data_IF_011598072078
#
_entry.id   IF_011598072078
#
_cell.length_a   1.000
_cell.length_b   1.000
_cell.length_c   1.000
_cell.angle_alpha   90.00
_cell.angle_beta   90.00
_cell.angle_gamma   90.00
#
_symmetry.space_group_name_H-M   'P 1'
#
loop_
_entity.id
_entity.type
_entity.pdbx_description
1 polymer ?
#
# COMPACT_ATOMS: atom_id res chain seq x y z
N UNK A 1 -0.04 23.73 -15.39
CA UNK A 1 -1.44 23.11 -14.57
C UNK A 1 -2.02 23.74 -14.62
N UNK A 2 -3.66 22.93 -14.81
CA UNK A 2 -4.53 23.80 -14.69
C UNK A 2 -5.11 24.15 -13.38
N UNK A 3 -6.11 25.19 -13.69
CA UNK A 3 -6.66 25.90 -12.46
C UNK A 3 -7.10 24.98 -11.12
N UNK A 4 -7.94 23.56 -11.15
CA UNK A 4 -8.37 22.92 -10.45
C UNK A 4 -7.33 21.86 -9.76
N UNK A 5 -6.52 21.61 -10.38
CA UNK A 5 -5.15 21.14 -9.84
C UNK A 5 -4.21 22.22 -9.22
N UNK A 6 -4.09 22.98 -9.29
CA UNK A 6 -3.95 24.27 -8.25
C UNK A 6 -4.44 24.43 -7.23
N UNK A 7 -5.97 24.12 -6.84
CA UNK A 7 -6.80 24.34 -5.68
C UNK A 7 -6.75 23.19 -5.01
N UNK A 8 -6.43 22.24 -5.53
CA UNK A 8 -6.47 20.60 -5.08
C UNK A 8 -4.57 20.61 -4.12
N UNK A 9 -4.04 21.15 -4.82
CA UNK A 9 -3.08 21.31 -4.14
C UNK A 9 -2.71 22.78 -3.08
N UNK A 10 -3.04 23.29 -2.90
CA UNK A 10 -3.61 24.35 -2.09
C UNK A 10 -4.21 23.48 -0.76
N UNK A 11 -4.96 22.76 -0.86
CA UNK A 11 -5.81 22.02 -0.16
C UNK A 11 -4.57 21.24 0.33
N UNK A 12 -4.24 20.10 -0.44
CA UNK A 12 -3.12 19.19 0.40
C UNK A 12 -2.35 20.37 1.38
N UNK A 13 -1.78 21.11 0.93
CA UNK A 13 -0.93 22.03 1.55
C UNK A 13 -1.34 22.43 3.20
N UNK A 14 -2.50 22.69 2.93
CA UNK A 14 -3.38 22.95 4.38
C UNK A 14 -3.97 21.64 5.25
N UNK A 15 -3.64 20.93 4.69
CA UNK A 15 -4.44 19.55 4.94
C UNK A 15 -2.57 18.44 5.69
N UNK A 16 -1.48 18.91 5.05
CA UNK A 16 -0.21 18.14 5.39
C UNK A 16 0.25 17.88 6.40
N UNK A 17 0.03 18.08 7.17
CA UNK A 17 0.41 18.08 8.69
C UNK A 17 -0.79 17.54 9.26
N UNK A 18 -2.07 17.51 9.46
CA UNK A 18 -2.82 16.09 9.69
C UNK A 18 -2.67 14.86 9.26
N UNK A 19 -2.48 14.45 7.85
CA UNK A 19 -1.82 13.69 7.16
C UNK A 19 -0.43 13.05 8.09
N UNK A 20 0.42 14.23 8.25
CA UNK A 20 1.99 13.49 8.82
C UNK A 20 1.43 12.76 10.21
N UNK A 21 0.57 12.96 11.25
CA UNK A 21 -0.20 13.20 12.69
C UNK A 21 -0.68 11.91 12.17
N UNK A 22 -1.54 11.80 11.21
CA UNK A 22 -2.56 10.06 10.78
C UNK A 22 -1.74 9.04 10.68
N UNK A 23 -0.62 9.56 9.49
CA UNK A 23 0.42 8.86 9.21
C UNK A 23 0.92 8.24 10.84
N UNK A 24 1.21 8.70 11.79
CA UNK A 24 2.03 8.29 13.04
C UNK A 24 0.99 7.77 13.84
N UNK A 25 -0.26 8.25 14.09
CA UNK A 25 -1.45 7.31 14.24
C UNK A 25 -1.90 5.91 13.97
N UNK A 26 -1.87 6.06 12.47
CA UNK A 26 -1.73 4.25 11.65
C UNK A 26 -0.71 3.61 11.73
N UNK A 27 -0.02 4.06 12.00
CA UNK A 27 1.65 3.31 12.02
C UNK A 27 1.47 2.36 13.55
N UNK A 28 1.42 3.27 14.40
CA UNK A 28 1.14 2.78 16.09
C UNK A 28 0.20 1.93 16.10
N UNK A 29 -1.03 1.76 15.49
CA UNK A 29 -2.26 0.94 15.07
C UNK A 29 -1.83 -0.33 14.66
N UNK A 30 -0.89 -0.38 13.23
CA UNK A 30 -0.66 -1.24 12.65
C UNK A 30 0.48 -2.10 13.14
N UNK A 31 1.30 -1.20 14.45
CA UNK A 31 2.39 -2.06 14.94
C UNK A 31 1.58 -3.06 16.21
N UNK A 32 0.43 -2.14 16.93
CA UNK A 32 -0.46 -3.30 18.12
C UNK A 32 -1.29 -3.73 17.48
N UNK A 33 -1.58 -4.10 16.27
CA UNK A 33 -2.39 -5.44 15.86
C UNK A 33 -0.94 -6.09 15.42
N UNK A 34 -0.10 -6.06 14.68
CA UNK A 34 1.12 -6.97 14.73
C UNK A 34 1.78 -7.39 15.39
N UNK A 35 1.77 -6.86 17.14
CA UNK A 35 2.34 -6.91 17.94
C UNK A 35 0.87 -8.52 18.91
N UNK A 36 -0.31 -8.04 18.60
CA UNK A 36 -0.96 -8.70 19.49
C UNK A 36 -1.24 -9.93 18.92
N UNK A 37 -0.88 -9.80 17.68
CA UNK A 37 -1.18 -11.33 17.31
C UNK A 37 0.07 -12.59 17.22
N UNK A 38 1.62 -11.67 17.88
CA UNK A 38 2.54 -12.27 17.67
C UNK A 38 2.89 -12.66 16.37
N UNK A 39 2.92 -11.94 15.72
CA UNK A 39 3.27 -12.16 14.17
C UNK A 39 4.77 -11.44 13.35
N UNK A 40 6.09 -11.73 13.17
CA UNK A 40 7.06 -10.97 12.82
C UNK A 40 7.09 -10.54 11.74
N UNK A 41 7.31 -9.50 11.87
CA UNK A 41 7.33 -8.54 10.69
C UNK A 41 8.57 -8.09 9.75
N UNK A 42 8.66 -8.21 8.52
CA UNK A 42 9.98 -7.26 8.37
C UNK A 42 9.81 -5.85 8.42
N UNK A 43 8.57 -4.82 8.35
CA UNK A 43 8.70 -3.91 8.86
C UNK A 43 7.45 -3.49 8.87
N UNK A 44 7.40 -2.12 9.12
CA UNK A 44 5.77 -1.57 9.07
C UNK A 44 6.38 0.21 8.74
N UNK A 45 5.90 0.88 7.71
CA UNK A 45 6.35 1.74 7.04
C UNK A 45 5.32 2.66 6.38
N UNK A 46 4.82 4.08 6.87
CA UNK A 46 4.42 4.87 6.50
C UNK A 46 4.70 6.33 5.32
N UNK A 47 4.06 7.12 4.75
CA UNK A 47 4.84 8.05 4.25
C UNK A 47 3.75 9.22 3.76
N UNK A 48 3.99 10.01 4.09
CA UNK A 48 3.16 11.29 3.53
C UNK A 48 3.29 11.73 1.62
N UNK A 49 2.60 11.77 0.84
CA UNK A 49 2.96 11.96 -0.25
C UNK A 49 3.39 13.56 -0.36
N UNK A 50 4.83 13.89 -1.39
CA UNK A 50 5.32 14.98 -1.44
C UNK A 50 4.38 15.47 -2.40
N UNK A 51 4.60 17.29 -2.43
CA UNK A 51 3.74 18.02 -3.33
C UNK A 51 4.75 17.90 -4.26
N UNK A 52 5.85 17.94 -4.86
CA UNK A 52 5.96 17.04 -5.94
C UNK A 52 5.45 15.81 -6.81
N UNK A 53 5.26 14.99 -6.22
CA UNK A 53 5.04 13.54 -6.29
C UNK A 53 3.39 13.60 -6.25
N UNK A 54 2.59 15.00 -6.01
CA UNK A 54 0.99 15.04 -6.20
C UNK A 54 1.48 15.47 -7.03
N UNK A 55 2.04 16.94 -7.49
CA UNK A 55 1.79 17.42 -8.18
C UNK A 55 1.79 16.74 -10.36
N UNK A 56 3.26 15.83 -9.96
CA UNK A 56 3.39 14.68 -11.19
C UNK A 56 2.31 13.76 -11.29
N UNK A 57 1.41 13.47 -10.35
CA UNK A 57 0.16 12.77 -10.19
C UNK A 57 -1.20 13.43 -11.17
N UNK A 58 -1.16 14.49 -10.55
CA UNK A 58 -2.24 15.72 -11.29
C UNK A 58 -1.80 16.01 -12.69
N UNK A 59 -0.47 16.16 -13.27
CA UNK A 59 0.05 16.32 -14.30
C UNK A 59 -0.50 15.40 -15.49
N UNK A 60 -0.41 13.90 -14.59
CA UNK A 60 -0.52 12.80 -15.49
C UNK A 60 -2.10 11.93 -15.65
N UNK A 61 -2.73 12.61 -14.83
CA UNK A 61 -4.10 12.01 -14.18
C UNK A 61 -5.37 12.88 -13.69
N UNK A 62 -4.85 14.24 -13.52
CA UNK A 62 -5.56 15.57 -12.76
C UNK A 62 -7.04 15.76 -13.73
N UNK A 63 -7.33 14.63 -14.63
CA UNK A 63 -8.78 14.85 -15.11
C UNK A 63 -9.94 13.80 -14.68
N UNK A 64 -8.82 12.51 -13.53
CA UNK A 64 -9.57 11.91 -12.84
C UNK A 64 -10.10 12.02 -11.44
N UNK A 65 -9.30 13.15 -11.03
CA UNK A 65 -9.59 13.82 -9.92
C UNK A 65 -10.68 14.92 -9.69
N UNK A 66 -12.00 15.42 -9.09
CA UNK A 66 -12.36 16.82 -8.94
C UNK A 66 -12.55 17.62 -7.62
N UNK A 67 -11.96 17.27 -6.74
CA UNK A 67 -10.95 17.68 -5.61
C UNK A 67 -10.44 17.02 -4.58
N UNK A 68 -9.64 17.55 -3.86
CA UNK A 68 -8.56 16.54 -2.71
C UNK A 68 -9.48 15.41 -2.48
N UNK A 69 -10.72 15.49 -1.89
CA UNK A 69 -11.25 14.24 -1.51
C UNK A 69 -11.17 13.26 -2.54
N UNK A 70 -11.20 13.51 -3.49
CA UNK A 70 -11.19 11.97 -4.40
C UNK A 70 -9.36 11.35 -4.39
N UNK A 71 -8.59 11.90 -3.69
CA UNK A 71 -7.21 11.19 -3.53
C UNK A 71 -7.39 10.69 -2.12
N UNK A 72 -6.73 9.22 -2.31
CA UNK A 72 -7.00 8.43 -1.56
C UNK A 72 -5.91 8.10 -0.89
N UNK A 73 -4.90 8.11 -1.49
CA UNK A 73 -2.95 8.08 -1.51
C UNK A 73 -2.47 9.17 -0.86
N UNK A 74 -3.02 9.91 -0.12
CA UNK A 74 -2.16 10.69 0.27
C UNK A 74 -0.65 10.43 1.44
N UNK A 75 -1.92 9.80 2.23
CA UNK A 75 -0.98 9.06 3.01
C UNK A 75 -1.07 7.30 2.78
N UNK A 76 0.26 6.75 2.53
CA UNK A 76 0.51 5.24 2.48
C UNK A 76 1.03 5.08 3.56
N UNK A 77 0.51 3.38 4.20
CA UNK A 77 1.21 2.62 5.14
C UNK A 77 1.26 1.78 4.33
N UNK A 78 2.34 0.58 4.83
CA UNK A 78 2.61 -0.27 4.56
C UNK A 78 3.16 -1.34 5.86
N UNK A 79 2.87 -2.81 5.57
CA UNK A 79 2.98 -3.69 6.77
C UNK A 79 3.29 -5.16 5.61
N UNK A 80 4.90 -5.25 5.92
CA UNK A 80 5.62 -6.14 5.47
C UNK A 80 5.86 -7.71 6.20
N UNK A 81 5.34 -8.48 5.92
CA UNK A 81 5.43 -9.83 6.57
C UNK A 81 6.24 -10.72 5.47
N UNK A 82 6.56 -11.97 6.62
CA UNK A 82 7.42 -13.02 5.60
C UNK A 82 6.66 -13.67 4.96
N UNK A 83 5.46 -14.53 5.68
CA UNK A 83 4.48 -15.15 5.08
C UNK A 83 3.26 -15.10 4.49
N UNK A 84 2.83 -15.59 3.10
CA UNK A 84 1.77 -15.06 2.37
C UNK A 84 0.43 -15.58 3.16
N UNK A 85 0.59 -16.40 3.89
CA UNK A 85 -0.95 -16.40 5.05
C UNK A 85 -1.50 -15.57 6.21
N UNK A 86 0.04 -14.97 6.49
CA UNK A 86 0.13 -13.70 7.43
C UNK A 86 -1.03 -12.34 6.47
N UNK A 87 -1.17 -12.32 5.23
CA UNK A 87 -1.34 -11.16 4.78
C UNK A 87 -3.43 -11.45 5.43
N UNK A 88 -3.40 -12.54 4.96
CA UNK A 88 -4.83 -12.45 5.68
C UNK A 88 -5.60 -12.51 6.82
N UNK A 89 -4.20 -12.77 7.78
CA UNK A 89 -4.96 -12.33 9.00
C UNK A 89 -4.54 -11.26 9.18
N UNK A 90 -3.55 -10.43 8.93
CA UNK A 90 -3.60 -8.91 9.30
C UNK A 90 -4.71 -7.97 8.73
N UNK A 91 -4.95 -8.58 7.71
CA UNK A 91 -6.40 -8.08 6.75
C UNK A 91 -7.22 -7.96 7.55
N UNK A 92 -7.87 -9.07 8.15
CA UNK A 92 -8.70 -9.10 9.04
C UNK A 92 -9.11 -7.97 10.12
N UNK A 93 -7.74 -7.82 10.62
CA UNK A 93 -7.26 -7.11 12.01
C UNK A 93 -7.36 -5.67 11.15
N UNK A 94 -6.89 -5.23 9.99
CA UNK A 94 -7.25 -3.77 9.74
C UNK A 94 -8.38 -3.27 9.40
N UNK A 95 -9.75 -4.66 9.06
CA UNK A 95 -10.77 -4.69 8.82
C UNK A 95 -11.70 -4.24 9.79
N UNK A 96 -11.27 -4.74 11.16
CA UNK A 96 -11.96 -4.51 12.14
C UNK A 96 -11.54 -3.58 12.98
N UNK A 97 -10.44 -3.31 12.39
CA UNK A 97 -9.64 -1.56 13.39
C UNK A 97 -9.91 -0.31 12.47
N UNK A 98 -9.80 0.00 11.78
CA UNK A 98 -10.78 0.90 10.42
C UNK A 98 -11.94 1.02 9.74
N UNK A 99 -12.03 1.76 8.83
CA UNK A 99 -13.32 2.03 8.02
C UNK A 99 -12.98 1.77 6.92
N UNK A 100 -13.19 0.70 6.26
CA UNK A 100 -12.82 0.46 5.06
C UNK A 100 -13.55 0.92 4.14
N UNK A 101 -13.23 1.68 2.70
CA UNK A 101 -13.65 1.68 1.34
C UNK A 101 -13.97 0.91 0.73
N UNK A 102 -14.33 0.02 0.34
CA UNK A 102 -14.21 -1.13 -0.67
C UNK A 102 -14.63 -1.20 -1.62
N UNK A 103 -14.93 -0.03 -1.95
CA UNK A 103 -15.29 0.10 -3.65
C UNK A 103 -13.58 0.66 -4.27
N UNK A 104 -13.05 1.17 -3.06
CA UNK A 104 -11.58 1.61 -3.77
C UNK A 104 -10.59 1.22 -3.24
N UNK A 105 -10.86 0.12 -2.65
CA UNK A 105 -10.01 -1.25 -1.71
C UNK A 105 -9.86 -2.38 -2.86
N UNK A 106 -8.61 -3.30 -2.97
CA UNK A 106 -8.93 -3.92 -4.07
C UNK A 106 -7.52 -5.24 -3.69
N UNK A 107 -7.96 -6.24 -3.93
CA UNK A 107 -7.38 -7.55 -3.61
C UNK A 107 -6.49 -7.67 -4.76
N UNK A 108 -5.15 -7.39 -5.23
CA UNK A 108 -4.36 -7.57 -6.32
C UNK A 108 -4.20 -8.91 -6.30
N UNK A 109 -4.41 -9.81 -5.43
CA UNK A 109 -3.93 -11.50 -5.37
C UNK A 109 -4.54 -12.40 -6.43
N UNK A 110 -6.01 -11.35 -6.19
CA UNK A 110 -6.78 -12.34 -7.17
C UNK A 110 -7.26 -11.96 -8.80
N UNK A 111 -6.11 -11.22 -9.26
CA UNK A 111 -6.10 -10.27 -10.70
C UNK A 111 -5.17 -10.94 -11.41
N UNK A 112 -4.14 -11.72 -10.74
CA UNK A 112 -3.59 -12.78 -11.24
C UNK A 112 -3.61 -14.32 -11.27
N UNK A 113 -3.46 -15.07 -13.15
CA UNK A 113 -3.95 -16.43 -12.97
C UNK A 113 -2.74 -16.93 -12.23
N UNK A 114 -2.61 -18.31 -11.92
CA UNK A 114 -1.69 -18.95 -10.94
C UNK A 114 -0.52 -18.54 -11.66
N UNK A 115 -0.32 -18.80 -12.87
CA UNK A 115 0.91 -19.16 -13.39
C UNK A 115 1.61 -17.62 -14.28
N UNK A 116 0.97 -16.44 -12.96
CA UNK A 116 2.04 -14.91 -13.37
C UNK A 116 2.53 -14.50 -12.06
N UNK A 117 3.87 -14.84 -12.57
CA UNK A 117 4.86 -13.86 -10.98
C UNK A 117 4.61 -12.67 -11.25
N UNK A 118 3.91 -11.78 -10.43
CA UNK A 118 3.44 -10.62 -10.61
C UNK A 118 2.73 -9.90 -9.05
N UNK A 119 2.84 -8.32 -8.98
CA UNK A 119 2.66 -7.69 -7.92
C UNK A 119 1.51 -8.11 -6.88
N UNK A 120 1.26 -9.15 -5.92
CA UNK A 120 0.60 -9.29 -5.05
C UNK A 120 0.44 -8.69 -4.10
N UNK A 121 -0.26 -7.47 -3.59
CA UNK A 121 -0.84 -7.34 -2.57
C UNK A 121 -1.72 -6.94 -2.29
N UNK A 122 -2.39 -6.65 -0.98
CA UNK A 122 -3.66 -6.53 -1.13
C UNK A 122 -3.35 -5.03 -0.33
N UNK A 123 -4.53 -4.74 -0.85
CA UNK A 123 -4.69 -2.82 -0.63
C UNK A 123 -6.17 -2.79 -0.34
N UNK A 124 -6.48 -1.80 1.06
CA UNK A 124 -6.89 -0.87 1.58
C UNK A 124 -6.89 -0.05 1.46
N UNK A 125 -7.91 1.38 1.22
CA UNK A 125 -8.41 2.18 1.29
C UNK A 125 -9.36 2.44 2.83
N UNK A 126 -8.91 3.09 4.00
CA UNK A 126 -9.02 3.03 4.97
C UNK A 126 -9.23 4.89 5.64
N UNK A 127 -10.11 4.60 6.55
CA UNK A 127 -9.89 6.22 7.21
C UNK A 127 -10.11 5.77 8.81
N UNK A 128 -9.75 6.82 9.43
CA UNK A 128 -10.33 6.59 10.99
C UNK A 128 -11.53 7.13 10.94
N UNK A 129 -12.30 5.85 12.31
CA UNK A 129 -14.04 6.57 12.42
C UNK A 129 -14.12 7.59 13.32
N UNK A 130 -14.66 8.42 13.25
CA UNK A 130 -15.33 9.76 14.00
C UNK A 130 -15.60 9.14 15.27
N UNK A 131 -15.10 10.05 16.35
CA UNK A 131 -15.20 9.90 17.74
C UNK A 131 -14.52 10.51 18.39
N UNK A 132 -14.54 10.02 19.74
CA UNK A 132 -13.62 11.23 21.37
C UNK A 132 -11.91 10.54 21.38
N UNK A 133 -11.77 9.32 20.31
CA UNK A 133 -10.45 8.60 20.46
C UNK A 133 -9.63 9.82 19.71
N UNK A 134 -9.61 9.91 18.71
CA UNK A 134 -8.94 10.56 17.61
C UNK A 134 -9.26 12.72 17.35
N UNK A 135 -8.24 13.38 17.05
CA UNK A 135 -8.96 15.32 16.70
C UNK A 135 -9.36 14.67 15.50
N UNK A 136 -10.90 15.11 15.16
CA UNK A 136 -11.84 15.98 14.04
C UNK A 136 -10.77 15.76 12.90
N UNK A 137 -9.79 16.45 13.06
CA UNK A 137 -8.83 16.90 11.69
C UNK A 137 -7.99 15.94 10.81
N UNK A 138 -8.19 14.12 11.86
CA UNK A 138 -7.72 13.13 11.16
C UNK A 138 -8.72 12.67 10.65
N UNK A 139 -9.73 12.16 11.22
CA UNK A 139 -10.59 11.63 11.46
C UNK A 139 -11.48 11.49 10.05
N UNK A 140 -11.77 10.34 9.07
CA UNK A 140 -12.69 10.34 7.88
C UNK A 140 -11.49 10.81 6.78
N UNK A 141 -10.46 11.01 7.01
CA UNK A 141 -9.03 11.15 5.97
C UNK A 141 -8.81 9.92 5.69
N UNK A 142 -8.79 9.99 3.81
CA UNK A 142 -8.73 8.61 3.62
C UNK A 142 -7.05 8.10 3.18
N UNK A 143 -6.82 7.49 3.65
CA UNK A 143 -5.56 6.56 3.35
C UNK A 143 -5.31 5.14 2.78
N UNK A 144 -4.24 4.89 2.29
CA UNK A 144 -3.78 3.45 1.48
C UNK A 144 -3.00 2.62 2.74
N UNK A 145 -3.73 1.62 3.37
CA UNK A 145 -2.86 0.08 3.38
C UNK A 145 -2.37 -0.66 2.80
N UNK A 146 -0.94 -0.93 3.02
CA UNK A 146 -0.85 -1.93 1.64
C UNK A 146 0.33 -3.10 2.15
N UNK A 147 -0.67 -4.58 2.46
CA UNK A 147 -0.22 -5.98 2.94
C UNK A 147 0.49 -6.64 1.80
N UNK A 148 1.80 -6.48 2.39
CA UNK A 148 2.49 -7.59 1.41
C UNK A 148 3.50 -8.39 1.94
N UNK A 149 4.25 -9.38 1.27
CA UNK A 149 4.98 -9.92 1.44
C UNK A 149 6.24 -9.26 1.81
N UNK A 150 7.49 -10.28 2.10
CA UNK A 150 9.09 -9.21 1.99
C UNK A 150 9.46 -9.89 0.40
N UNK A 151 9.12 -10.56 -0.58
CA UNK A 151 9.35 -10.91 -1.49
C UNK A 151 8.15 -10.23 -2.37
N UNK A 152 7.43 -9.74 -2.41
CA UNK A 152 6.14 -8.47 -3.34
C UNK A 152 6.90 -7.48 -3.05
N UNK A 153 7.03 -6.91 -1.79
CA UNK A 153 8.02 -5.44 -1.64
C UNK A 153 9.28 -5.44 -2.37
N UNK A 154 10.57 -6.55 -2.63
CA UNK A 154 11.52 -6.56 -3.28
C UNK A 154 10.92 -6.06 -4.53
N UNK A 155 10.16 -6.83 -5.21
CA UNK A 155 9.32 -7.14 -6.34
C UNK A 155 9.04 -5.40 -6.67
N UNK A 156 8.01 -5.10 -6.27
CA UNK A 156 7.60 -3.76 -6.56
C UNK A 156 8.85 -2.87 -6.07
N UNK A 157 9.78 -3.01 -5.47
CA UNK A 157 10.82 -1.94 -5.61
C UNK A 157 11.88 -2.34 -7.03
N UNK A 158 12.15 -3.38 -7.43
CA UNK A 158 12.54 -3.58 -8.51
C UNK A 158 12.04 -2.82 -9.68
N UNK A 159 10.86 -3.53 -9.63
CA UNK A 159 9.99 -3.20 -10.84
C UNK A 159 9.85 -1.51 -11.34
N UNK A 160 9.75 -0.64 -9.90
CA UNK A 160 9.68 0.84 -10.14
C UNK A 160 10.71 1.46 -10.11
N UNK A 161 11.98 1.09 -10.01
CA UNK A 161 13.36 1.29 -10.28
C UNK A 161 13.79 1.64 -11.79
N UNK A 162 13.41 0.20 -12.28
CA UNK A 162 13.23 -0.46 -13.39
C UNK A 162 12.61 0.28 -14.43
N UNK A 163 10.75 0.74 -14.10
CA UNK A 163 10.17 1.06 -15.39
C UNK A 163 10.37 2.90 -15.24
N UNK A 164 10.72 3.48 -13.79
CA UNK A 164 11.04 4.66 -14.27
C UNK A 164 12.50 4.71 -14.63
N UNK A 165 13.54 4.11 -15.27
CA UNK A 165 14.72 4.30 -15.78
C UNK A 165 14.64 4.00 -17.23
N UNK A 166 13.88 3.00 -17.52
CA UNK A 166 13.77 2.53 -18.46
C UNK A 166 12.77 3.15 -19.73
N UNK A 167 13.69 3.82 -20.56
CA UNK A 167 12.62 3.93 -22.19
C UNK A 167 12.81 3.20 -23.40
N UNK A 168 13.22 2.15 -23.03
CA UNK A 168 13.71 1.13 -23.78
C UNK A 168 13.08 -0.05 -22.84
N UNK A 169 11.89 -0.69 -23.45
CA UNK A 169 11.62 -2.13 -22.95
C UNK A 169 12.05 -3.53 -22.50
N UNK A 170 13.30 -2.68 -20.99
CA UNK A 170 13.88 -4.24 -20.69
C UNK A 170 13.03 -4.71 -19.90
N UNK A 171 11.19 -4.18 -19.82
CA UNK A 171 10.32 -5.35 -18.88
C UNK A 171 10.18 -6.24 -19.45
N UNK A 172 10.16 -6.40 -20.86
CA UNK A 172 9.65 -7.90 -21.20
C UNK A 172 10.89 -8.53 -21.32
N UNK A 173 12.26 -8.13 -21.28
CA UNK A 173 13.41 -9.30 -21.35
C UNK A 173 13.55 -10.27 -19.79
N UNK A 174 12.55 -9.12 -19.39
CA UNK A 174 13.28 -9.45 -17.26
C UNK A 174 11.78 -10.44 -17.09
N UNK A 175 10.47 -10.31 -17.42
CA UNK A 175 9.48 -11.21 -17.31
C UNK A 175 9.27 -12.30 -18.21
N UNK A 176 10.49 -12.71 -19.59
CA UNK A 176 10.50 -13.98 -20.07
C UNK A 176 11.95 -14.46 -19.17
N UNK A 177 12.84 -13.81 -18.53
CA UNK A 177 14.02 -14.47 -17.63
C UNK A 177 13.36 -15.01 -16.38
N UNK A 178 12.59 -14.52 -15.84
CA UNK A 178 12.03 -15.19 -14.52
C UNK A 178 10.83 -15.83 -14.74
N UNK A 179 10.83 -16.33 -16.25
CA UNK A 179 10.09 -17.49 -16.15
C UNK A 179 10.50 -18.82 -16.26
N UNK A 180 11.55 -18.75 -16.67
CA UNK A 180 13.12 -19.85 -16.45
C UNK A 180 13.55 -19.86 -15.36
N UNK A 181 13.32 -19.27 -13.80
CA UNK A 181 14.00 -19.48 -12.97
C UNK A 181 13.25 -20.52 -12.34
N UNK A 182 14.14 -21.47 -11.67
CA UNK A 182 13.69 -22.42 -10.75
C UNK A 182 12.17 -22.65 -10.06
N UNK A 183 11.39 -23.63 -10.04
CA UNK A 183 9.96 -23.81 -9.63
C UNK A 183 10.16 -22.95 -7.75
N UNK A 184 11.21 -23.01 -7.08
CA UNK A 184 11.52 -22.31 -6.05
C UNK A 184 11.03 -21.34 -6.00
N UNK A 185 10.73 -20.30 -6.62
CA UNK A 185 10.35 -18.98 -6.98
C UNK A 185 8.49 -19.19 -6.86
N UNK A 186 8.23 -20.50 -7.69
CA UNK A 186 6.96 -21.05 -7.39
C UNK A 186 6.35 -21.89 -6.64
N UNK A 187 6.72 -22.05 -5.37
CA UNK A 187 6.66 -22.72 -4.00
C UNK A 187 5.39 -21.28 -3.15
N UNK A 188 4.13 -22.01 -3.21
CA UNK A 188 3.51 -21.02 -2.26
C UNK A 188 4.47 -20.54 -0.97
N UNK A 189 4.49 -19.74 -0.80
CA UNK A 189 5.36 -18.57 0.60
C UNK A 189 4.94 -19.24 1.78
N UNK A 190 5.38 -20.15 2.05
CA UNK A 190 5.62 -21.09 3.32
C UNK A 190 4.73 -20.60 4.01
N UNK A 191 3.32 -21.47 4.41
CA UNK A 191 3.06 -20.94 5.63
C UNK A 191 3.60 -20.90 6.88
N UNK A 192 3.39 -20.06 7.64
CA UNK A 192 3.64 -19.78 9.00
C UNK A 192 3.61 -20.95 10.15
N UNK A 193 2.86 -21.94 9.55
CA UNK A 193 2.43 -23.22 10.33
C UNK A 193 3.87 -24.22 9.88
N UNK A 194 4.37 -24.30 8.83
CA UNK A 194 5.31 -25.48 8.26
C UNK A 194 6.83 -24.83 8.89
N UNK A 195 6.87 -23.68 9.72
CA UNK A 195 8.34 -23.52 10.01
C UNK A 195 8.80 -24.22 11.48
N UNK A 196 8.10 -24.70 12.03
CA UNK A 196 8.12 -25.62 13.27
C UNK A 196 8.81 -27.01 12.60
N UNK A 197 10.54 -27.11 13.45
CA UNK A 197 11.59 -27.54 13.48
C UNK A 197 12.00 -27.94 12.33
N UNK A 198 13.20 -27.11 12.67
CA UNK A 198 14.99 -27.81 12.34
C UNK A 198 15.32 -27.00 13.26
#
# INVERSE_FOLDING_TARGET
MNLKNRLILEDYRKQRDDFIRLGDVVHNMLTDIVDSMGITVLGIEHRVKTEKSLAGKLERNGDWYSSFEDLTDILGARVICFFSDEIDKIGKKVEEAFVIDWENSSDKRALIKADTFGYLSLHYICSLPFGDRWPDEICGKKFEIQIRTTLQHTWAAINHDLGYKSEFGVLVVWHENFRELPDFWKLPMMSSSGCAMI
#
